data_IF_063119366904
#
_entry.id   IF_063119366904
#
_cell.length_a   1.000
_cell.length_b   1.000
_cell.length_c   1.000
_cell.angle_alpha   90.00
_cell.angle_beta   90.00
_cell.angle_gamma   90.00
#
_symmetry.space_group_name_H-M   'P 1'
#
loop_
_entity.id
_entity.type
_entity.pdbx_description
1 polymer ?
#
# COMPACT_ATOMS: atom_id res chain seq x y z
N UNK A 1 48.72 -2.15 -31.90
CA UNK A 1 47.36 -0.47 -32.03
C UNK A 1 46.57 -1.20 -33.22
N UNK A 2 45.33 -1.75 -33.06
CA UNK A 2 44.57 -1.67 -32.20
C UNK A 2 43.26 -2.59 -32.60
N UNK A 3 42.67 -3.31 -31.42
CA UNK A 3 41.30 -4.43 -32.36
C UNK A 3 39.88 -3.53 -32.19
N UNK A 4 39.14 -3.45 -33.42
CA UNK A 4 37.65 -2.65 -33.67
C UNK A 4 36.62 -3.62 -33.31
N UNK A 5 35.71 -3.38 -32.97
CA UNK A 5 34.49 -4.03 -32.53
C UNK A 5 33.76 -4.25 -31.45
N UNK A 6 32.86 -4.48 -30.47
CA UNK A 6 31.96 -4.39 -31.39
C UNK A 6 30.94 -3.98 -29.79
N UNK A 7 30.54 -2.61 -30.01
CA UNK A 7 29.75 -1.54 -28.83
C UNK A 7 28.57 -2.65 -29.21
N UNK A 8 27.74 -3.31 -28.62
CA UNK A 8 26.71 -4.18 -28.33
C UNK A 8 25.43 -3.17 -27.64
N UNK A 9 24.74 -2.22 -28.28
CA UNK A 9 23.94 -1.04 -27.84
C UNK A 9 22.64 -1.64 -27.96
N UNK A 10 22.65 -2.36 -26.36
CA UNK A 10 21.24 -2.64 -26.66
C UNK A 10 20.23 -1.92 -26.35
N UNK A 11 18.98 -1.62 -27.26
CA UNK A 11 18.07 -0.76 -27.32
C UNK A 11 16.80 -1.31 -25.88
N UNK A 12 17.22 -0.64 -25.14
CA UNK A 12 16.13 -0.16 -24.07
C UNK A 12 15.28 0.55 -24.43
N UNK A 13 14.45 0.26 -25.09
CA UNK A 13 12.99 0.86 -25.42
C UNK A 13 12.66 1.73 -23.84
N UNK A 14 12.85 3.22 -24.03
CA UNK A 14 12.22 3.72 -23.06
C UNK A 14 10.71 4.02 -22.77
N UNK A 15 9.88 3.36 -21.90
CA UNK A 15 8.98 3.43 -21.66
C UNK A 15 8.64 4.79 -20.98
N UNK A 16 8.21 5.77 -21.97
CA UNK A 16 7.35 7.04 -22.23
C UNK A 16 6.44 7.13 -20.97
N UNK A 17 6.49 8.29 -20.49
CA UNK A 17 5.84 8.94 -19.16
C UNK A 17 4.39 8.32 -19.47
N UNK A 18 3.55 7.37 -18.75
CA UNK A 18 2.04 7.47 -18.24
C UNK A 18 2.38 7.10 -16.65
N UNK A 19 1.38 7.94 -15.99
CA UNK A 19 1.27 8.14 -14.33
C UNK A 19 1.27 6.72 -14.01
N UNK A 20 1.62 6.05 -13.13
CA UNK A 20 1.72 4.71 -12.65
C UNK A 20 0.21 4.49 -12.04
N UNK A 21 -0.52 3.24 -11.98
CA UNK A 21 -1.37 2.92 -11.31
C UNK A 21 -1.74 3.00 -9.68
N UNK A 22 -0.43 3.03 -9.43
CA UNK A 22 -0.50 3.52 -7.83
C UNK A 22 -0.67 5.38 -7.97
N UNK A 23 0.10 5.98 -8.97
CA UNK A 23 -0.57 7.55 -8.91
C UNK A 23 -1.69 7.94 -9.22
N UNK A 24 -2.02 6.94 -10.28
CA UNK A 24 -3.65 7.36 -10.78
C UNK A 24 -4.98 6.84 -9.54
N UNK A 25 -4.82 5.64 -9.02
CA UNK A 25 -5.04 5.41 -7.50
C UNK A 25 -5.35 6.63 -6.39
N UNK A 26 -3.96 7.31 -5.82
CA UNK A 26 -3.57 8.61 -5.17
C UNK A 26 -4.23 9.83 -5.39
N UNK A 27 -4.74 10.03 -6.80
CA UNK A 27 -5.11 11.09 -7.17
C UNK A 27 -6.33 10.83 -7.21
N UNK A 28 -6.94 9.64 -7.27
CA UNK A 28 -8.28 9.54 -7.15
C UNK A 28 -8.84 9.29 -5.66
N UNK A 29 -8.17 8.86 -4.66
CA UNK A 29 -8.69 8.69 -3.50
C UNK A 29 -7.82 9.58 -2.89
N UNK A 30 -8.09 11.01 -2.45
CA UNK A 30 -7.28 12.01 -1.61
C UNK A 30 -7.61 11.70 -0.30
N UNK A 31 -9.00 11.45 0.17
CA UNK A 31 -9.53 10.92 1.63
C UNK A 31 -8.32 9.51 2.21
N UNK A 32 -8.30 8.58 1.42
CA UNK A 32 -7.70 7.75 1.54
C UNK A 32 -6.41 7.86 1.75
N UNK A 33 -5.86 8.29 0.67
CA UNK A 33 -4.23 8.47 1.04
C UNK A 33 -4.44 9.65 2.29
N UNK A 34 -4.63 10.70 2.66
CA UNK A 34 -5.01 11.31 3.88
C UNK A 34 -4.99 10.15 5.39
N UNK A 35 -5.62 9.65 4.99
CA UNK A 35 -6.07 8.68 6.41
C UNK A 35 -4.72 7.96 6.49
N UNK A 36 -4.06 6.93 5.76
CA UNK A 36 -2.64 6.49 5.36
C UNK A 36 -1.75 7.11 6.24
N UNK A 37 -1.76 8.15 5.61
CA UNK A 37 -0.54 9.33 5.88
C UNK A 37 -0.30 9.69 7.31
N UNK A 38 -1.66 10.05 7.98
CA UNK A 38 -2.36 10.24 9.01
C UNK A 38 -2.06 8.79 10.34
N UNK A 39 -2.29 7.89 9.57
CA UNK A 39 -2.25 6.68 10.53
C UNK A 39 -0.64 6.35 10.40
N UNK A 40 0.09 6.82 9.53
CA UNK A 40 2.19 6.49 9.29
C UNK A 40 2.30 7.51 10.32
N UNK A 41 1.91 9.16 10.15
CA UNK A 41 2.65 9.65 11.27
C UNK A 41 1.94 9.38 13.12
N UNK A 42 0.85 8.80 13.10
CA UNK A 42 0.78 8.56 14.41
C UNK A 42 1.49 7.48 15.19
N UNK A 43 2.11 6.33 14.15
CA UNK A 43 2.37 5.04 13.91
C UNK A 43 4.08 5.70 14.43
N UNK A 44 4.40 6.27 13.56
CA UNK A 44 5.84 7.10 13.75
C UNK A 44 5.93 7.77 14.98
N UNK A 45 5.22 8.32 15.81
CA UNK A 45 5.08 9.31 17.07
C UNK A 45 4.42 8.25 18.11
N UNK A 46 4.25 7.65 18.04
CA UNK A 46 4.04 6.21 18.90
C UNK A 46 2.79 6.83 19.79
N UNK A 47 1.72 7.44 19.05
CA UNK A 47 0.69 7.37 19.37
C UNK A 47 -0.39 6.11 19.24
N UNK A 48 -0.05 5.36 18.43
CA UNK A 48 -0.47 4.47 18.06
C UNK A 48 -0.04 3.13 18.22
N UNK A 49 0.18 2.17 18.49
CA UNK A 49 1.34 0.63 18.28
C UNK A 49 0.35 -0.31 17.41
N UNK A 50 1.02 -1.03 16.64
CA UNK A 50 0.76 -2.39 16.09
C UNK A 50 -0.20 -2.98 16.95
N UNK A 51 -1.11 -3.46 16.65
CA UNK A 51 -1.41 -4.94 17.50
C UNK A 51 -1.45 -5.66 16.61
N UNK A 52 -1.42 -7.34 17.61
CA UNK A 52 -1.28 -8.26 16.54
C UNK A 52 -3.10 -9.03 16.01
N UNK A 53 -3.01 -9.36 14.79
CA UNK A 53 -3.90 -9.73 14.39
C UNK A 53 -4.94 -10.27 15.11
N UNK A 54 -6.61 -9.36 15.32
CA UNK A 54 -7.66 -9.43 16.41
C UNK A 54 -7.73 -11.08 16.16
N UNK A 55 -7.85 -11.83 14.73
CA UNK A 55 -8.61 -12.78 14.65
C UNK A 55 -7.70 -13.92 14.99
N UNK A 56 -6.00 -13.92 14.84
CA UNK A 56 -5.30 -15.19 15.25
C UNK A 56 -4.27 -14.64 15.87
N UNK A 57 -4.09 -13.49 16.15
CA UNK A 57 -2.72 -13.24 16.71
C UNK A 57 -1.77 -12.89 16.08
N UNK A 58 -1.23 -13.02 14.67
CA UNK A 58 -0.09 -13.30 14.02
C UNK A 58 0.75 -11.35 14.13
N UNK A 59 1.73 -11.38 14.13
CA UNK A 59 2.42 -10.58 14.31
C UNK A 59 2.54 -9.64 13.28
N UNK A 60 2.56 -10.31 12.27
CA UNK A 60 2.49 -9.48 10.98
C UNK A 60 0.82 -8.92 10.56
N UNK A 61 1.05 -7.88 10.44
CA UNK A 61 -0.41 -6.90 10.52
C UNK A 61 -0.23 -6.19 9.10
N UNK A 62 -1.48 -5.67 8.90
CA UNK A 62 -1.94 -4.49 8.40
C UNK A 62 -3.06 -3.76 8.91
N UNK A 63 -3.06 -2.72 8.38
CA UNK A 63 -4.29 -1.60 9.12
C UNK A 63 -5.53 -1.84 7.92
N UNK A 64 -6.56 -2.62 8.26
CA UNK A 64 -7.60 -2.28 7.99
C UNK A 64 -8.94 -1.12 8.47
N UNK A 65 -9.13 0.12 7.79
CA UNK A 65 -9.97 0.84 7.49
C UNK A 65 -11.20 0.86 7.47
N UNK A 66 -12.12 0.31 8.64
CA UNK A 66 -13.44 0.47 8.34
C UNK A 66 -14.20 1.93 8.19
N UNK A 67 -13.43 2.71 8.60
CA UNK A 67 -13.85 4.02 7.81
C UNK A 67 -12.69 4.80 7.88
N UNK A 68 -12.36 5.80 6.64
CA UNK A 68 -11.61 6.53 6.06
C UNK A 68 -11.69 7.89 6.31
N UNK A 69 -12.83 8.36 7.15
CA UNK A 69 -12.79 9.34 8.16
C UNK A 69 -12.23 9.51 9.42
N UNK A 70 -11.77 8.13 9.79
CA UNK A 70 -11.43 8.17 11.11
C UNK A 70 -9.54 7.00 10.72
N UNK A 71 -8.54 7.64 10.69
CA UNK A 71 -7.58 7.29 10.23
C UNK A 71 -6.92 6.82 11.59
N UNK A 72 -7.16 7.08 12.76
CA UNK A 72 -6.48 6.42 13.70
C UNK A 72 -7.48 5.26 14.32
N UNK A 73 -8.61 5.15 13.79
CA UNK A 73 -9.48 3.59 14.00
C UNK A 73 -9.63 2.99 13.26
N UNK A 74 -8.21 2.08 13.41
CA UNK A 74 -8.29 0.92 12.21
C UNK A 74 -8.11 -0.38 13.40
N UNK A 75 -8.72 -1.72 12.49
CA UNK A 75 -8.26 -2.75 13.30
C UNK A 75 -6.77 -3.71 12.71
N UNK A 76 -6.15 -4.22 13.22
CA UNK A 76 -4.77 -4.96 12.93
C UNK A 76 -5.01 -6.18 12.72
N UNK A 77 -4.85 -6.70 11.30
CA UNK A 77 -5.53 -8.07 10.35
C UNK A 77 -4.19 -8.57 10.07
N UNK A 78 -3.88 -9.77 9.91
CA UNK A 78 -3.02 -10.63 9.16
C UNK A 78 -3.67 -10.17 7.48
N UNK A 79 -2.37 -10.58 6.69
CA UNK A 79 -3.44 -10.15 4.79
C UNK A 79 -4.35 -11.63 4.90
N UNK A 80 -4.28 -12.44 5.16
CA UNK A 80 -5.52 -13.69 5.35
C UNK A 80 -6.53 -12.87 5.78
N UNK A 81 -6.45 -12.85 6.79
CA UNK A 81 -8.21 -12.22 7.90
C UNK A 81 -8.54 -10.43 7.08
N UNK A 82 -7.34 -9.66 6.75
CA UNK A 82 -7.56 -8.78 6.13
C UNK A 82 -8.02 -9.27 4.21
N UNK A 83 -7.67 -9.82 3.75
CA UNK A 83 -8.58 -10.22 2.64
C UNK A 83 -9.80 -10.92 2.33
N UNK A 84 -9.85 -11.87 3.64
CA UNK A 84 -11.13 -12.50 4.16
C UNK A 84 -12.56 -11.44 4.24
N UNK A 85 -11.83 -10.13 5.14
CA UNK A 85 -12.96 -9.15 5.39
C UNK A 85 -13.25 -8.26 3.84
N UNK A 86 -12.14 -7.97 3.50
CA UNK A 86 -12.67 -7.46 2.23
C UNK A 86 -13.86 -7.90 1.47
N UNK A 87 -13.77 -9.70 1.37
CA UNK A 87 -14.64 -10.38 0.57
C UNK A 87 -15.84 -10.51 1.14
N UNK A 88 -15.90 -10.66 2.20
CA UNK A 88 -17.14 -10.45 3.42
C UNK A 88 -18.70 -9.08 3.32
N UNK A 89 -17.02 -8.31 3.15
CA UNK A 89 -18.13 -6.26 3.04
C UNK A 89 -18.57 -6.44 1.74
N UNK A 90 -17.88 -6.55 0.97
CA UNK A 90 -17.57 -6.17 -0.45
C UNK A 90 -17.15 -4.42 -0.43
N UNK A 91 -16.83 -3.91 -0.01
CA UNK A 91 -16.51 -2.36 1.04
C UNK A 91 -15.47 -2.36 1.25
N UNK A 92 -14.82 -1.52 1.12
CA UNK A 92 -13.20 -0.94 1.35
C UNK A 92 -12.20 -1.17 0.27
N UNK A 93 -11.70 -0.81 -0.65
CA UNK A 93 -11.37 -1.35 -1.70
C UNK A 93 -9.64 -2.07 -1.78
N UNK A 94 -9.71 -3.46 -2.11
CA UNK A 94 -8.50 -3.87 -2.54
C UNK A 94 -7.76 -3.25 -3.38
N UNK A 95 -6.49 -2.90 -2.98
CA UNK A 95 -5.45 -2.66 -3.82
C UNK A 95 -4.05 -3.54 -2.92
N UNK A 96 -4.28 -4.88 -3.49
CA UNK A 96 -3.22 -5.34 -3.30
C UNK A 96 -1.82 -5.48 -4.51
#
# INVERSE_FOLDING_TARGET
MGNGGKDNVSHRKSKLSGTTPQARWKEANPQKVWAHQCLRSALNRGLIEKEPCEVCGSAEVDAHHDSYDKPMDVRWLCRLHHKAEHRRLMKCEAVG
#
